data_IF_109507056756
#
_entry.id   IF_109507056756
#
_cell.length_a   1.000
_cell.length_b   1.000
_cell.length_c   1.000
_cell.angle_alpha   90.00
_cell.angle_beta   90.00
_cell.angle_gamma   90.00
#
_symmetry.space_group_name_H-M   'P 1'
#
loop_
_entity.id
_entity.type
_entity.pdbx_description
1 polymer ?
#
# COMPACT_ATOMS: atom_id res chain seq x y z
N UNK A 1 2.27 -29.34 22.51
CA UNK A 1 3.42 -28.98 22.21
C UNK A 1 3.40 -27.92 20.51
N UNK A 2 3.01 -28.59 19.68
CA UNK A 2 2.79 -27.80 18.13
C UNK A 2 2.36 -26.67 18.48
N UNK A 3 1.06 -26.51 19.11
CA UNK A 3 0.32 -25.62 19.05
C UNK A 3 0.41 -23.92 20.10
N UNK A 4 1.35 -24.71 20.87
CA UNK A 4 1.80 -23.52 21.91
C UNK A 4 3.08 -23.14 21.56
N UNK A 5 4.00 -23.58 20.20
CA UNK A 5 4.84 -23.37 20.01
C UNK A 5 4.31 -22.30 18.26
N UNK A 6 3.27 -22.66 18.04
CA UNK A 6 2.60 -21.88 16.74
C UNK A 6 2.80 -20.62 17.96
N UNK A 7 1.27 -20.67 18.44
CA UNK A 7 1.03 -19.48 19.17
C UNK A 7 2.05 -18.35 19.96
N UNK A 8 3.44 -18.78 20.04
CA UNK A 8 4.39 -18.15 20.73
C UNK A 8 5.17 -17.30 19.56
N UNK A 9 5.05 -18.63 18.36
CA UNK A 9 5.83 -17.31 17.68
C UNK A 9 4.35 -16.67 16.47
N UNK A 10 3.17 -16.75 16.84
CA UNK A 10 2.24 -16.02 16.13
C UNK A 10 2.35 -14.49 16.95
N UNK A 11 2.64 -14.34 18.63
CA UNK A 11 3.08 -13.18 19.30
C UNK A 11 4.06 -12.41 18.94
N UNK A 12 4.96 -13.49 18.69
CA UNK A 12 6.23 -12.59 18.41
C UNK A 12 6.44 -11.75 17.12
N UNK A 13 5.52 -12.35 15.84
CA UNK A 13 5.02 -11.31 15.09
C UNK A 13 4.36 -10.92 14.70
N UNK A 14 3.09 -10.77 15.53
CA UNK A 14 2.11 -9.55 15.80
C UNK A 14 2.73 -8.72 16.49
N UNK A 15 3.73 -8.87 17.81
CA UNK A 15 4.58 -7.63 18.45
C UNK A 15 5.51 -7.18 17.86
N UNK A 16 6.38 -7.62 16.52
CA UNK A 16 7.05 -7.31 15.97
C UNK A 16 6.24 -6.13 15.25
N UNK A 17 5.44 -6.71 14.13
CA UNK A 17 4.48 -6.25 13.32
C UNK A 17 3.95 -4.63 14.52
N UNK A 18 3.16 -4.70 15.45
CA UNK A 18 3.22 -3.59 16.27
C UNK A 18 4.09 -2.78 16.33
N UNK A 19 5.26 -2.91 17.09
CA UNK A 19 6.52 -2.16 17.24
C UNK A 19 6.48 -1.26 15.86
N UNK A 20 7.02 -2.31 14.92
CA UNK A 20 7.34 -1.71 13.17
C UNK A 20 6.42 -0.26 13.10
N UNK A 21 4.86 -0.63 13.22
CA UNK A 21 4.22 0.11 13.21
C UNK A 21 3.99 1.03 13.66
N UNK A 22 3.97 1.28 15.06
CA UNK A 22 3.50 2.04 16.22
C UNK A 22 4.58 3.86 15.78
N UNK A 23 5.59 3.35 15.00
CA UNK A 23 5.92 4.61 14.96
C UNK A 23 5.69 5.54 13.39
N UNK A 24 4.59 5.01 12.92
CA UNK A 24 4.09 5.66 11.08
C UNK A 24 3.08 6.55 11.51
N UNK A 25 3.04 7.74 11.36
CA UNK A 25 2.30 8.55 11.75
C UNK A 25 0.89 8.27 10.43
N UNK A 26 0.20 7.96 10.88
CA UNK A 26 -1.40 8.08 10.23
C UNK A 26 -1.56 9.63 10.06
N UNK A 27 -2.38 9.41 8.62
CA UNK A 27 -2.63 10.92 8.25
C UNK A 27 -2.02 12.07 7.98
N UNK A 28 -0.94 11.57 8.03
CA UNK A 28 0.54 12.57 7.06
C UNK A 28 0.80 11.70 6.19
N UNK A 29 0.83 12.43 4.90
CA UNK A 29 1.47 12.37 3.32
C UNK A 29 2.50 12.22 3.53
N UNK A 30 3.25 11.17 3.61
CA UNK A 30 4.27 10.02 2.98
C UNK A 30 4.91 10.26 1.63
N UNK A 31 3.84 9.93 0.52
CA UNK A 31 4.18 10.00 -0.96
C UNK A 31 3.80 10.88 -1.61
N UNK A 32 5.49 11.40 -2.16
CA UNK A 32 5.58 12.13 -3.12
C UNK A 32 4.42 11.63 -4.37
N UNK A 33 4.76 10.73 -4.98
CA UNK A 33 4.44 10.15 -6.05
C UNK A 33 2.85 10.29 -6.08
N UNK A 34 1.91 9.97 -4.74
CA UNK A 34 0.57 10.26 -4.86
C UNK A 34 -0.31 11.64 -5.54
N UNK A 35 0.35 12.55 -4.90
CA UNK A 35 0.54 14.27 -5.25
C UNK A 35 0.37 14.49 -6.46
N UNK A 36 1.17 13.39 -7.67
CA UNK A 36 1.80 13.86 -8.67
C UNK A 36 0.36 12.82 -9.38
N UNK A 37 -0.05 12.08 -9.03
CA UNK A 37 -1.35 11.32 -9.93
C UNK A 37 -2.72 12.10 -9.57
N UNK A 38 -2.99 12.69 -8.31
CA UNK A 38 -3.68 13.28 -8.05
C UNK A 38 -3.67 14.67 -8.57
N UNK A 39 -2.90 15.31 -9.02
CA UNK A 39 -3.03 16.67 -9.96
C UNK A 39 -2.81 16.45 -11.74
N UNK A 40 -2.07 15.09 -11.89
CA UNK A 40 -1.64 14.87 -12.85
C UNK A 40 -2.70 14.15 -13.81
N UNK A 41 -3.26 13.35 -13.22
CA UNK A 41 -3.59 12.12 -13.41
C UNK A 41 -5.03 12.11 -14.46
N UNK A 42 -5.77 12.88 -14.17
CA UNK A 42 -6.75 13.48 -15.15
C UNK A 42 -6.20 13.79 -16.61
N UNK A 43 -5.46 14.85 -17.11
CA UNK A 43 -4.80 15.55 -18.07
C UNK A 43 -4.12 14.30 -18.51
N UNK A 44 -3.30 13.25 -18.13
CA UNK A 44 -2.65 12.80 -18.28
C UNK A 44 -3.14 11.10 -18.92
N UNK A 45 -4.19 10.91 -18.70
CA UNK A 45 -4.83 9.62 -18.58
C UNK A 45 -6.31 9.44 -19.19
N UNK A 46 -6.80 11.02 -19.00
CA UNK A 46 -8.57 11.06 -19.41
C UNK A 46 -9.24 10.42 -18.52
N UNK A 47 -8.62 9.70 -17.50
CA UNK A 47 -9.71 9.15 -16.61
C UNK A 47 -9.23 10.06 -15.26
N UNK A 48 -11.36 10.10 -14.62
CA UNK A 48 -11.43 10.93 -13.28
C UNK A 48 -11.42 10.22 -12.33
N UNK A 49 -11.57 8.52 -12.51
CA UNK A 49 -10.65 7.20 -11.63
C UNK A 49 -9.41 7.55 -11.23
N UNK A 50 -8.90 8.16 -10.27
CA UNK A 50 -7.70 7.92 -10.20
C UNK A 50 -6.94 6.62 -9.59
N UNK A 51 -7.93 6.01 -9.26
CA UNK A 51 -7.48 4.72 -8.83
C UNK A 51 -7.31 3.94 -10.18
N UNK A 52 -8.26 3.53 -10.58
CA UNK A 52 -8.01 3.26 -12.27
C UNK A 52 -6.94 3.67 -13.04
N UNK A 53 -6.56 5.08 -13.13
CA UNK A 53 -5.98 5.81 -13.92
C UNK A 53 -4.57 4.82 -13.25
N UNK A 54 -4.12 4.75 -11.92
CA UNK A 54 -2.92 4.31 -11.39
C UNK A 54 -2.73 3.08 -11.79
N UNK A 55 -3.53 2.34 -11.34
CA UNK A 55 -3.76 0.49 -11.88
C UNK A 55 -3.79 0.46 -13.62
N UNK A 56 -4.58 1.00 -14.26
CA UNK A 56 -4.47 0.37 -15.72
C UNK A 56 -3.43 1.28 -16.86
N UNK A 57 -3.06 2.49 -16.62
CA UNK A 57 -2.47 3.78 -17.08
C UNK A 57 -1.16 3.29 -16.53
N UNK A 58 -0.99 4.16 -15.47
CA UNK A 58 0.66 4.31 -14.98
C UNK A 58 1.26 2.99 -14.25
N UNK A 59 0.44 1.87 -14.13
CA UNK A 59 0.80 0.55 -14.08
C UNK A 59 0.08 -0.61 -14.78
N UNK A 60 -0.11 -0.14 -15.86
CA UNK A 60 -0.46 -0.79 -16.83
C UNK A 60 0.07 -2.22 -17.30
N UNK A 61 1.32 -2.43 -16.70
CA UNK A 61 2.27 -3.24 -16.75
C UNK A 61 2.23 -4.56 -15.71
N UNK A 62 1.92 -3.66 -14.65
CA UNK A 62 1.53 -4.96 -13.39
C UNK A 62 0.19 -5.16 -13.52
N UNK A 63 -0.71 -4.80 -14.25
CA UNK A 63 -2.34 -5.62 -14.39
C UNK A 63 -1.95 -6.28 -15.70
N UNK A 64 -1.19 -6.10 -16.56
CA UNK A 64 -1.09 -7.03 -18.06
C UNK A 64 -1.03 -8.27 -17.52
N UNK A 65 -0.36 -8.67 -16.46
CA UNK A 65 0.11 -10.10 -15.74
C UNK A 65 -0.81 -10.75 -14.79
N UNK A 66 -2.02 -9.45 -14.28
CA UNK A 66 -2.65 -10.17 -13.16
C UNK A 66 -3.46 -11.11 -13.84
#
# INVERSE_FOLDING_TARGET
MRKIISIIILLMIAGGLILAFSQIPFGKDKINVANYYIKKGIEETGAVNIVTSVVLNYRGFDTLGE
#
